data_IF_109788672429
#
_entry.id   IF_109788672429
#
_cell.length_a   1.000
_cell.length_b   1.000
_cell.length_c   1.000
_cell.angle_alpha   90.00
_cell.angle_beta   90.00
_cell.angle_gamma   90.00
#
_symmetry.space_group_name_H-M   'P 1'
#
loop_
_entity.id
_entity.type
_entity.pdbx_description
1 polymer ?
#
# COMPACT_ATOMS: atom_id res chain seq x y z
N UNK A 1 -10.51 18.76 12.32
CA UNK A 1 -10.04 19.58 12.03
C UNK A 1 -10.61 20.89 12.56
N UNK A 2 -11.59 21.49 11.20
CA UNK A 2 -12.49 22.72 11.44
C UNK A 2 -13.60 22.64 12.84
N UNK A 3 -13.71 21.98 13.61
CA UNK A 3 -14.10 21.56 14.61
C UNK A 3 -13.72 22.53 15.63
N UNK A 4 -12.17 22.69 16.04
CA UNK A 4 -11.55 23.82 16.37
C UNK A 4 -12.19 25.26 16.68
N UNK A 5 -12.99 25.35 15.78
CA UNK A 5 -13.12 26.88 15.34
C UNK A 5 -14.86 27.13 14.87
N UNK A 6 -15.69 25.88 15.95
CA UNK A 6 -16.72 25.28 15.74
C UNK A 6 -17.33 25.35 14.42
N UNK A 7 -16.67 24.94 13.32
CA UNK A 7 -17.11 24.49 12.00
C UNK A 7 -17.55 23.06 12.13
N UNK A 8 -18.25 22.18 12.01
CA UNK A 8 -18.93 21.43 11.99
C UNK A 8 -19.59 21.26 10.47
N UNK A 9 -19.36 20.32 9.79
CA UNK A 9 -19.56 19.44 8.57
C UNK A 9 -21.33 18.88 8.40
N UNK A 10 -22.21 18.84 9.21
CA UNK A 10 -23.00 17.83 10.09
C UNK A 10 -24.61 18.29 8.49
N UNK A 11 -24.31 18.65 7.66
CA UNK A 11 -25.34 18.88 6.63
C UNK A 11 -25.03 18.16 5.43
N UNK A 12 -24.13 16.90 5.00
CA UNK A 12 -23.69 16.48 3.91
C UNK A 12 -25.09 15.72 3.69
N UNK A 13 -25.68 15.31 4.35
CA UNK A 13 -26.84 14.24 3.48
C UNK A 13 -27.75 15.61 2.74
N UNK A 14 -27.79 16.59 2.89
CA UNK A 14 -28.63 17.83 1.99
C UNK A 14 -27.80 17.48 -0.02
N UNK A 15 -26.66 16.98 0.32
CA UNK A 15 -25.96 16.91 -0.77
C UNK A 15 -26.11 15.29 -1.30
N UNK A 16 -26.59 14.42 -0.69
CA UNK A 16 -26.41 13.06 -0.66
C UNK A 16 -25.34 12.28 -0.45
N UNK A 17 -24.28 12.99 0.33
CA UNK A 17 -23.02 12.44 0.58
C UNK A 17 -22.89 11.63 2.11
N UNK A 18 -22.81 10.60 2.06
CA UNK A 18 -22.37 9.90 3.22
C UNK A 18 -21.27 10.39 4.19
N UNK A 19 -21.73 10.32 5.32
CA UNK A 19 -20.38 11.26 5.82
C UNK A 19 -20.83 9.97 7.51
N UNK A 20 -19.65 10.46 8.13
CA UNK A 20 -19.61 9.22 9.76
C UNK A 20 -20.11 10.17 10.05
N UNK A 21 -20.63 9.64 11.65
CA UNK A 21 -21.47 10.21 12.35
C UNK A 21 -20.21 11.31 13.20
N UNK A 22 -20.91 12.50 13.67
CA UNK A 22 -19.78 13.66 14.54
C UNK A 22 -18.73 13.82 13.06
N UNK A 23 -19.12 13.95 11.92
CA UNK A 23 -17.81 14.39 10.92
C UNK A 23 -16.47 14.44 11.28
N UNK A 24 -16.53 12.80 12.15
CA UNK A 24 -15.33 11.96 12.33
C UNK A 24 -14.35 11.39 11.11
N UNK A 25 -13.43 11.78 11.43
CA UNK A 25 -12.29 11.10 10.29
C UNK A 25 -12.35 9.65 9.92
N UNK A 26 -12.49 9.10 11.09
CA UNK A 26 -13.15 7.41 11.52
C UNK A 26 -14.02 7.17 11.59
N UNK A 27 -14.85 6.71 11.21
CA UNK A 27 -16.30 6.06 12.03
C UNK A 27 -17.04 5.16 11.61
N UNK A 28 -17.97 5.39 11.50
CA UNK A 28 -19.09 3.83 10.71
C UNK A 28 -19.01 3.73 9.37
N UNK A 29 -18.81 4.46 8.42
CA UNK A 29 -19.00 4.89 6.93
C UNK A 29 -17.75 4.63 6.23
N UNK A 30 -17.06 5.25 6.59
CA UNK A 30 -15.65 5.03 6.12
C UNK A 30 -14.38 5.71 7.05
N UNK A 31 -13.47 4.48 6.91
CA UNK A 31 -11.70 4.49 7.09
C UNK A 31 -10.66 4.17 6.46
N UNK A 32 -9.95 5.15 6.67
CA UNK A 32 -8.82 5.08 5.99
C UNK A 32 -7.45 5.14 6.92
N UNK A 33 -6.74 4.20 6.43
CA UNK A 33 -5.68 3.71 7.18
C UNK A 33 -4.14 4.26 6.54
N UNK A 34 -3.59 4.92 6.66
CA UNK A 34 -2.50 5.63 6.13
C UNK A 34 -1.34 4.99 6.58
N UNK A 35 -0.60 3.96 5.25
CA UNK A 35 1.11 3.70 5.68
C UNK A 35 0.73 2.27 6.89
N UNK A 36 -0.38 2.02 7.26
CA UNK A 36 -0.71 1.02 8.60
C UNK A 36 0.47 -0.26 8.75
N UNK A 37 0.85 -0.69 9.84
CA UNK A 37 1.59 -1.73 10.09
C UNK A 37 3.16 -1.55 9.83
N UNK A 38 3.83 -2.24 9.41
CA UNK A 38 5.22 -2.50 9.41
C UNK A 38 5.47 -2.36 7.70
N UNK A 39 5.16 -1.94 6.43
CA UNK A 39 5.41 -2.33 5.23
C UNK A 39 6.63 -2.07 5.03
N UNK A 40 7.66 -3.35 4.60
CA UNK A 40 8.67 -3.13 3.95
C UNK A 40 8.47 -1.65 3.03
N UNK A 41 10.00 -0.60 3.76
CA UNK A 41 10.09 0.82 2.75
C UNK A 41 11.41 1.49 2.53
N UNK A 42 11.67 2.41 1.97
CA UNK A 42 12.19 2.69 1.61
C UNK A 42 12.16 4.23 1.87
N UNK A 43 12.33 4.82 3.15
CA UNK A 43 12.31 6.27 3.75
C UNK A 43 13.44 6.70 3.51
N UNK A 44 12.85 8.88 3.67
CA UNK A 44 14.12 9.22 3.39
C UNK A 44 14.32 9.74 4.62
N UNK A 45 15.47 9.67 4.52
CA UNK A 45 15.96 10.24 6.49
C UNK A 45 16.24 12.21 6.25
N UNK A 46 16.39 12.65 7.56
CA UNK A 46 17.16 14.08 7.84
C UNK A 46 18.15 14.26 6.77
N UNK A 47 19.06 13.56 6.42
CA UNK A 47 19.96 14.11 5.87
C UNK A 47 19.99 14.15 3.83
N UNK A 48 18.56 13.18 4.15
CA UNK A 48 18.41 12.52 2.80
C UNK A 48 19.35 11.12 2.69
N UNK A 49 19.74 10.09 3.55
CA UNK A 49 19.99 9.36 3.46
C UNK A 49 18.80 7.89 3.56
N UNK A 50 18.82 7.28 2.70
CA UNK A 50 17.81 6.60 2.30
C UNK A 50 18.08 5.52 4.20
N UNK A 51 17.06 5.52 4.37
CA UNK A 51 16.38 4.83 5.86
C UNK A 51 15.43 3.19 5.60
N UNK A 52 15.74 2.05 5.58
CA UNK A 52 15.17 1.09 5.12
C UNK A 52 14.44 0.60 6.82
N UNK A 53 13.26 0.69 6.12
CA UNK A 53 12.00 0.17 7.15
C UNK A 53 11.31 -1.86 6.69
N UNK A 54 11.96 -2.51 7.83
CA UNK A 54 11.41 -3.79 7.79
C UNK A 54 11.91 -4.18 6.44
N UNK A 55 13.60 -3.75 6.59
CA UNK A 55 14.07 -4.77 5.45
C UNK A 55 14.29 -3.74 3.74
N UNK A 56 13.20 -2.77 3.55
CA UNK A 56 13.25 -2.26 2.86
C UNK A 56 12.66 -2.48 1.18
N UNK A 57 12.96 -3.77 1.34
CA UNK A 57 11.88 -4.30 0.14
C UNK A 57 11.44 -5.70 0.76
N UNK A 58 10.26 -5.92 -0.31
CA UNK A 58 9.22 -6.85 0.35
C UNK A 58 10.04 -8.22 0.72
N UNK A 59 10.83 -8.60 0.05
CA UNK A 59 11.69 -10.12 -0.15
C UNK A 59 12.91 -10.29 1.23
N UNK A 60 12.96 -8.93 1.89
CA UNK A 60 14.09 -8.82 2.76
C UNK A 60 12.70 -8.49 3.95
N UNK A 61 12.00 -8.58 4.13
CA UNK A 61 11.05 -8.10 5.31
C UNK A 61 10.14 -9.11 5.96
N UNK A 62 10.15 -8.52 7.46
CA UNK A 62 9.71 -9.62 8.44
C UNK A 62 8.24 -9.56 8.51
N UNK A 63 7.21 -10.64 7.75
CA UNK A 63 5.97 -10.40 7.12
C UNK A 63 5.17 -10.32 8.96
N UNK A 64 5.93 -11.46 9.72
CA UNK A 64 5.16 -11.36 11.28
C UNK A 64 4.82 -10.22 11.73
N UNK A 65 6.01 -9.16 11.86
CA UNK A 65 6.22 -7.93 12.56
C UNK A 65 5.24 -7.26 11.81
N UNK A 66 4.96 -7.05 10.47
CA UNK A 66 4.01 -6.65 10.19
C UNK A 66 2.46 -6.59 10.48
N UNK A 67 1.96 -7.88 10.30
CA UNK A 67 0.63 -8.38 10.30
C UNK A 67 0.54 -7.91 12.08
N UNK A 68 1.86 -8.10 13.00
CA UNK A 68 1.41 -7.66 14.10
C UNK A 68 1.33 -6.64 14.50
N UNK A 69 1.93 -5.39 13.93
CA UNK A 69 1.70 -4.20 13.82
C UNK A 69 0.39 -3.90 13.11
N UNK A 70 0.13 -4.64 12.07
CA UNK A 70 -1.40 -4.31 11.50
C UNK A 70 -2.20 -4.58 12.82
N UNK A 71 -2.39 -5.24 13.16
CA UNK A 71 -3.42 -5.96 14.42
C UNK A 71 -3.62 -4.81 15.14
N UNK A 72 -2.49 -4.08 15.64
CA UNK A 72 -2.24 -3.01 16.77
C UNK A 72 -3.05 -1.76 15.94
N UNK A 73 -2.79 -1.84 14.84
CA UNK A 73 -3.76 -0.14 14.11
C UNK A 73 -4.97 -0.39 13.32
N UNK A 74 -5.29 -1.82 13.24
CA UNK A 74 -6.57 -2.12 13.32
C UNK A 74 -7.84 -1.75 14.44
N UNK A 75 -7.00 -2.43 15.61
CA UNK A 75 -7.85 -2.56 17.22
C UNK A 75 -8.03 -1.31 17.60
N UNK A 76 -6.47 0.07 17.32
CA UNK A 76 -7.02 1.27 18.16
C UNK A 76 -7.58 2.10 16.79
N UNK A 77 -7.94 2.16 15.50
CA UNK A 77 -7.80 2.74 14.45
C UNK A 77 -9.23 2.37 14.21
N UNK A 78 -9.90 1.56 14.10
CA UNK A 78 -11.16 1.24 13.75
C UNK A 78 -12.03 0.16 15.04
N UNK A 79 -11.84 0.74 16.37
CA UNK A 79 -12.47 0.26 17.32
C UNK A 79 -13.67 -0.95 17.49
N UNK A 80 -14.82 -0.35 16.38
CA UNK A 80 -15.61 -0.85 16.42
C UNK A 80 -15.56 -2.47 15.46
N UNK A 81 -15.14 -3.68 16.37
CA UNK A 81 -15.39 -4.96 15.65
C UNK A 81 -16.61 -5.45 15.03
N UNK A 82 -17.86 -4.59 15.15
CA UNK A 82 -18.86 -5.05 14.12
C UNK A 82 -18.48 -3.78 12.82
N UNK A 83 -17.86 -3.13 12.71
CA UNK A 83 -17.22 -2.18 11.56
C UNK A 83 -17.80 -2.78 9.92
N UNK A 84 -18.79 -2.00 9.59
CA UNK A 84 -19.57 -2.92 8.26
C UNK A 84 -19.23 -1.21 7.21
N UNK A 85 -18.72 -0.39 7.59
CA UNK A 85 -18.48 0.55 6.71
C UNK A 85 -17.07 0.25 5.27
N UNK A 86 -16.55 1.17 4.39
CA UNK A 86 -14.98 1.01 4.24
C UNK A 86 -13.92 1.40 4.28
N UNK A 87 -13.12 0.15 4.96
CA UNK A 87 -11.89 -0.08 5.08
C UNK A 87 -11.27 0.67 4.45
N UNK A 88 -10.39 1.18 4.16
CA UNK A 88 -9.14 1.82 2.73
C UNK A 88 -7.73 1.34 3.78
N UNK A 89 -7.01 1.06 2.94
CA UNK A 89 -5.79 0.79 3.39
C UNK A 89 -4.98 0.89 2.16
N UNK A 90 -4.09 2.29 2.43
CA UNK A 90 -3.55 3.16 2.00
C UNK A 90 -1.98 3.21 2.25
N UNK A 91 -1.69 2.36 1.33
CA UNK A 91 -0.20 2.07 1.21
C UNK A 91 0.35 2.00 -0.06
N UNK A 92 1.44 3.17 -0.26
CA UNK A 92 2.06 3.44 -1.65
C UNK A 92 3.23 3.42 -1.63
N UNK A 93 4.65 2.86 -0.43
CA UNK A 93 6.04 2.91 -0.62
C UNK A 93 6.07 2.12 -2.40
N UNK A 94 5.35 0.63 -2.52
CA UNK A 94 5.98 0.52 -3.90
C UNK A 94 4.52 0.02 -4.67
N UNK A 95 4.68 -0.67 -5.81
CA UNK A 95 3.84 -1.61 -6.45
C UNK A 95 4.34 -2.80 -5.95
N UNK A 96 3.16 -4.19 -6.56
CA UNK A 96 3.43 -5.36 -6.23
C UNK A 96 3.97 -6.25 -7.56
N UNK A 97 3.61 -5.53 -8.77
CA UNK A 97 4.65 -5.56 -10.02
C UNK A 97 5.97 -4.78 -10.09
N UNK A 98 7.34 -5.45 -10.64
CA UNK A 98 8.17 -5.15 -10.47
C UNK A 98 8.44 -4.11 -11.08
N UNK A 99 8.03 -4.19 -12.56
CA UNK A 99 7.75 -3.47 -13.92
C UNK A 99 7.70 -1.87 -13.42
N UNK A 100 6.08 -2.18 -12.62
CA UNK A 100 5.40 -0.55 -12.30
C UNK A 100 6.24 0.47 -11.13
N UNK A 101 7.64 0.19 -10.76
CA UNK A 101 8.06 0.72 -9.65
C UNK A 101 9.10 1.68 -10.46
N UNK A 102 8.81 2.83 -11.19
CA UNK A 102 9.74 3.70 -11.85
C UNK A 102 9.37 5.15 -11.14
N UNK A 103 10.18 5.82 -11.75
CA UNK A 103 10.20 7.74 -11.29
C UNK A 103 10.61 7.26 -10.03
N UNK A 104 10.12 7.56 -8.80
CA UNK A 104 10.41 7.72 -7.46
C UNK A 104 10.25 6.23 -6.80
N UNK A 105 9.81 5.43 -7.46
CA UNK A 105 10.02 4.22 -6.92
C UNK A 105 11.00 2.99 -7.39
N UNK A 106 12.03 3.65 -8.35
CA UNK A 106 12.59 3.10 -8.94
C UNK A 106 14.06 2.33 -7.89
N UNK A 107 13.99 3.24 -6.71
CA UNK A 107 14.70 2.85 -5.50
C UNK A 107 14.31 1.15 -5.43
N UNK A 108 13.55 0.65 -5.12
CA UNK A 108 13.19 -0.71 -4.82
C UNK A 108 13.67 -1.61 -5.97
N UNK A 109 13.69 -1.43 -7.29
CA UNK A 109 14.04 -2.22 -8.10
C UNK A 109 16.01 -2.37 -8.11
N UNK A 110 16.32 -0.97 -8.10
CA UNK A 110 18.03 -0.74 -7.66
C UNK A 110 17.98 -2.07 -6.73
N UNK A 111 17.51 -1.80 -5.30
CA UNK A 111 18.32 -2.64 -4.37
C UNK A 111 18.08 -4.16 -4.38
N UNK A 112 16.61 -4.16 -4.99
CA UNK A 112 16.46 -6.02 -5.07
C UNK A 112 17.39 -6.40 -5.85
N UNK A 113 17.99 -5.86 -6.86
CA UNK A 113 18.70 -6.22 -7.80
C UNK A 113 19.90 -6.70 -7.20
N UNK A 114 20.44 -5.26 -6.40
CA UNK A 114 22.12 -5.50 -5.79
C UNK A 114 22.09 -6.53 -4.77
N UNK A 115 20.92 -6.70 -4.35
CA UNK A 115 20.80 -8.01 -3.15
C UNK A 115 20.77 -9.27 -3.74
N UNK A 116 20.34 -9.80 -5.24
CA UNK A 116 20.76 -10.70 -5.70
C UNK A 116 21.92 -10.75 -6.56
N UNK A 117 22.85 -9.61 -6.52
CA UNK A 117 24.26 -9.41 -6.75
C UNK A 117 25.07 -10.05 -6.39
N UNK A 118 24.64 -9.31 -4.68
CA UNK A 118 25.37 -9.92 -3.73
C UNK A 118 25.63 -10.99 -2.94
N UNK A 119 24.31 -11.58 -3.38
CA UNK A 119 24.09 -13.08 -2.85
C UNK A 119 24.85 -13.83 -3.97
N UNK A 120 25.05 -13.92 -4.73
CA UNK A 120 24.72 -14.66 -6.54
C UNK A 120 26.35 -13.64 -7.27
N UNK A 121 27.49 -13.46 -6.90
CA UNK A 121 28.36 -12.43 -7.64
C UNK A 121 29.41 -13.15 -8.86
N UNK A 122 28.90 -13.98 -8.64
CA UNK A 122 29.69 -14.67 -10.60
C UNK A 122 28.21 -15.50 -11.38
N UNK A 123 26.69 -14.57 -10.86
CA UNK A 123 25.72 -15.15 -11.67
C UNK A 123 25.39 -13.76 -13.30
N UNK A 124 25.13 -14.52 -14.00
CA UNK A 124 24.86 -13.67 -15.23
C UNK A 124 24.13 -12.49 -14.78
N UNK A 125 23.82 -10.98 -15.31
CA UNK A 125 22.71 -10.12 -15.29
C UNK A 125 21.58 -10.73 -15.28
N UNK A 126 21.49 -11.09 -16.35
CA UNK A 126 19.71 -11.78 -16.67
C UNK A 126 19.28 -12.92 -15.70
N UNK A 127 20.21 -13.40 -15.32
CA UNK A 127 19.56 -14.50 -14.33
C UNK A 127 19.04 -13.58 -12.73
N UNK A 128 20.09 -12.59 -12.59
CA UNK A 128 19.81 -11.91 -11.69
C UNK A 128 18.50 -10.89 -11.37
N UNK A 129 18.50 -10.18 -12.91
CA UNK A 129 16.92 -9.17 -12.95
C UNK A 129 15.74 -10.23 -12.71
N UNK A 130 16.13 -11.16 -13.46
CA UNK A 130 14.74 -12.47 -12.97
C UNK A 130 14.27 -13.22 -10.92
N UNK A 131 15.86 -13.27 -10.99
CA UNK A 131 15.57 -13.88 -9.43
C UNK A 131 14.99 -12.44 -8.90
N UNK A 132 15.64 -10.85 -9.16
CA UNK A 132 14.79 -10.08 -8.40
C UNK A 132 13.62 -9.82 -8.53
N UNK A 133 12.91 -9.83 -9.62
CA UNK A 133 12.31 -9.57 -10.21
C UNK A 133 11.02 -10.82 -9.44
N UNK A 134 11.31 -12.06 -9.38
CA UNK A 134 10.66 -13.12 -8.59
C UNK A 134 10.34 -12.98 -7.03
N UNK A 135 11.47 -12.84 -6.73
CA UNK A 135 11.46 -12.95 -5.33
C UNK A 135 10.73 -11.29 -4.62
N UNK A 136 10.67 -10.29 -5.28
CA UNK A 136 10.37 -8.94 -5.18
C UNK A 136 8.77 -9.44 -5.46
N UNK A 137 8.12 -9.92 -6.38
CA UNK A 137 6.57 -9.53 -6.93
C UNK A 137 5.92 -11.10 -5.95
N UNK A 138 6.65 -11.73 -5.40
CA UNK A 138 6.23 -13.09 -4.77
C UNK A 138 6.19 -12.41 -2.92
N UNK A 139 6.82 -11.69 -2.78
CA UNK A 139 6.74 -11.30 -1.50
C UNK A 139 6.34 -10.01 -1.62
N UNK A 140 6.26 -9.18 -2.39
CA UNK A 140 5.06 -8.20 -2.23
C UNK A 140 3.71 -8.73 -2.39
N UNK A 141 2.81 -9.60 -3.05
CA UNK A 141 1.82 -10.49 -3.05
C UNK A 141 1.82 -11.07 -1.56
N UNK A 142 2.51 -11.83 -1.02
CA UNK A 142 2.41 -12.10 0.29
C UNK A 142 2.27 -10.92 1.45
N UNK A 143 2.79 -10.33 1.36
CA UNK A 143 2.71 -9.07 2.23
C UNK A 143 1.02 -8.00 2.11
N UNK A 144 0.65 -7.59 0.51
CA UNK A 144 -0.70 -7.14 0.21
C UNK A 144 -1.59 -8.37 0.98
N UNK A 145 -1.43 -8.67 0.31
CA UNK A 145 -2.46 -10.48 0.42
C UNK A 145 -3.11 -11.04 1.89
N UNK A 146 -1.88 -11.18 2.78
CA UNK A 146 -1.91 -11.70 3.93
C UNK A 146 -2.38 -10.35 5.11
N UNK A 147 -2.43 -9.00 4.77
CA UNK A 147 -2.67 -7.53 5.41
C UNK A 147 -4.22 -7.59 5.04
N UNK A 148 -4.42 -7.93 3.92
CA UNK A 148 -5.93 -7.48 3.75
C UNK A 148 -6.74 -8.86 4.01
N UNK A 149 -6.36 -9.80 4.04
CA UNK A 149 -6.75 -11.51 4.88
C UNK A 149 -7.08 -10.85 6.55
N UNK A 150 -6.15 -10.40 6.80
CA UNK A 150 -6.15 -9.81 8.61
C UNK A 150 -7.38 -9.05 8.84
N UNK A 151 -7.45 -7.80 7.73
CA UNK A 151 -8.00 -7.30 8.30
C UNK A 151 -9.52 -7.17 8.00
N UNK A 152 -10.32 -8.57 7.04
CA UNK A 152 -11.52 -8.69 6.90
C UNK A 152 -11.78 -10.08 7.95
N UNK A 153 -10.43 -10.75 8.58
CA UNK A 153 -10.45 -11.59 9.73
C UNK A 153 -10.62 -10.30 10.95
N UNK A 154 -10.65 -9.68 10.96
CA UNK A 154 -10.65 -8.54 12.31
C UNK A 154 -11.63 -8.04 12.05
N UNK A 155 -12.30 -7.78 10.94
CA UNK A 155 -13.21 -6.55 10.72
C UNK A 155 -14.27 -6.88 9.79
N UNK A 156 -14.97 -8.40 9.79
CA UNK A 156 -14.98 -9.39 8.43
C UNK A 156 -16.84 -9.09 7.95
N UNK A 157 -17.70 -7.56 8.86
CA UNK A 157 -18.50 -6.65 7.82
C UNK A 157 -17.89 -5.83 7.01
N UNK A 158 -16.50 -5.24 7.04
CA UNK A 158 -16.16 -4.45 6.72
C UNK A 158 -16.04 -4.56 5.16
N UNK A 159 -15.74 -3.48 4.16
CA UNK A 159 -15.52 -3.37 3.30
C UNK A 159 -14.14 -2.77 2.80
N UNK A 160 -13.23 -4.10 2.75
CA UNK A 160 -11.68 -3.86 2.67
C UNK A 160 -11.18 -3.52 1.57
N UNK A 161 -10.04 -2.56 1.00
CA UNK A 161 -9.53 -2.17 -0.22
C UNK A 161 -8.36 -1.60 -0.08
N UNK A 162 -7.18 -1.71 -0.94
CA UNK A 162 -6.17 -0.79 -0.88
C UNK A 162 -6.54 0.57 -2.04
N UNK A 163 -6.16 1.58 -1.36
CA UNK A 163 -6.09 2.71 -2.31
C UNK A 163 -5.92 2.45 -3.90
N UNK A 164 -5.71 3.37 -4.58
CA UNK A 164 -5.44 3.77 -6.04
C UNK A 164 -5.89 2.01 -6.85
N UNK A 165 -6.27 0.72 -6.29
CA UNK A 165 -5.83 0.19 -7.03
C UNK A 165 -7.00 -0.48 -7.63
N UNK A 166 -7.84 -0.81 -8.98
CA UNK A 166 -6.60 -1.25 -9.79
C UNK A 166 -5.92 0.38 -10.84
N UNK A 167 -4.39 -0.03 -10.70
CA UNK A 167 -3.21 1.41 -11.71
C UNK A 167 -4.02 1.37 -12.80
N UNK A 168 -4.36 2.50 -13.42
CA UNK A 168 -4.59 2.66 -15.10
C UNK A 168 -3.61 3.02 -15.77
N UNK A 169 -2.47 4.20 -15.60
CA UNK A 169 -1.84 4.46 -16.17
C UNK A 169 -2.12 5.45 -17.62
N UNK A 170 -2.96 6.31 -17.20
CA UNK A 170 -3.65 6.57 -18.32
C UNK A 170 -3.14 8.04 -18.39
N UNK A 171 -3.18 9.33 -19.44
CA UNK A 171 -2.57 10.70 -19.20
C UNK A 171 -0.94 10.60 -18.63
N UNK A 172 -0.36 10.15 -18.57
CA UNK A 172 0.90 9.28 -18.34
C UNK A 172 2.05 10.19 -19.81
N UNK A 173 3.34 10.67 -19.44
CA UNK A 173 4.06 10.95 -20.18
C UNK A 173 4.36 9.70 -21.14
N UNK A 174 4.02 8.40 -20.99
CA UNK A 174 4.09 7.44 -22.00
C UNK A 174 2.74 6.89 -22.21
N UNK A 175 1.78 7.46 -21.87
CA UNK A 175 0.70 7.30 -22.48
C UNK A 175 -0.47 8.39 -22.01
N UNK A 176 -0.19 9.21 -23.80
CA UNK A 176 -1.18 10.38 -22.99
C UNK A 176 -2.39 9.92 -24.18
N UNK A 177 -2.83 8.91 -23.31
CA UNK A 177 -4.39 8.60 -23.67
C UNK A 177 -5.47 8.38 -22.44
N UNK A 178 -6.74 8.35 -23.15
CA UNK A 178 -7.80 8.21 -21.96
C UNK A 178 -7.90 6.54 -21.72
N UNK A 179 -6.99 5.49 -22.45
CA UNK A 179 -7.22 4.21 -22.47
C UNK A 179 -6.03 3.87 -21.55
N UNK A 180 -6.17 2.90 -20.74
CA UNK A 180 -4.84 2.20 -20.07
C UNK A 180 -3.99 1.61 -20.87
N UNK A 181 -2.55 0.95 -20.48
CA UNK A 181 -1.64 0.47 -21.78
C UNK A 181 -2.09 -0.55 -21.32
N UNK A 182 -1.64 -1.52 -22.26
CA UNK A 182 -2.57 -2.89 -22.81
C UNK A 182 -1.80 -3.75 -21.47
N UNK A 183 -0.37 -3.62 -21.53
CA UNK A 183 0.70 -4.57 -20.80
C UNK A 183 0.01 -4.45 -18.78
N UNK A 184 -0.65 -2.62 -19.11
CA UNK A 184 -1.37 -2.62 -17.20
C UNK A 184 -2.68 -3.33 -17.15
N UNK A 185 -3.51 -3.49 -18.01
CA UNK A 185 -4.35 -4.13 -18.44
C UNK A 185 -4.23 -5.69 -18.20
N UNK A 186 -3.33 -6.39 -18.87
CA UNK A 186 -2.65 -7.79 -18.57
C UNK A 186 -2.54 -7.86 -17.27
N UNK A 187 -1.67 -7.09 -16.06
CA UNK A 187 -1.33 -7.08 -15.39
C UNK A 187 -2.01 -7.00 -14.31
N UNK A 188 -3.20 -6.31 -14.38
CA UNK A 188 -4.66 -6.26 -13.45
C UNK A 188 -5.54 -7.61 -13.70
N UNK A 189 -5.36 -8.19 -14.24
CA UNK A 189 -6.24 -9.40 -14.85
C UNK A 189 -5.30 -10.72 -14.01
#
# INVERSE_FOLDING_TARGET
>A
MCHRYNLSFNNMSAWNIVQNSEDLFRGERIVILYDPGQFPALLKGPNGKIVRRNGGVPQEGNLTLHLMKIRQDIDRLVSNRFFDGMGILDFESWRPIFRQNWGTLLPYRELSRTIERDRHPLQKPSLTEKEAKSRFESASRRFMEQTLELVRQMRPQGKWGYYAYPFCYNYTPKNMAPTCPVQVMKENN
#
